data_IF_913165816499
#
_entry.id   IF_913165816499
#
_cell.length_a   1.000
_cell.length_b   1.000
_cell.length_c   1.000
_cell.angle_alpha   90.00
_cell.angle_beta   90.00
_cell.angle_gamma   90.00
#
_symmetry.space_group_name_H-M   'P 1'
#
loop_
_entity.id
_entity.type
_entity.pdbx_description
1 polymer ?
#
# COMPACT_ATOMS: atom_id res chain seq x y z
N UNK A 1 -8.59 6.12 13.18
CA UNK A 1 -7.36 5.06 13.99
C UNK A 1 -7.12 4.01 12.50
N UNK A 2 -8.22 3.56 11.66
CA UNK A 2 -7.83 3.23 10.79
C UNK A 2 -6.97 3.65 9.36
N UNK A 3 -7.36 4.85 9.32
CA UNK A 3 -6.84 6.00 8.33
C UNK A 3 -4.82 6.09 8.54
N UNK A 4 -4.95 6.66 10.41
CA UNK A 4 -3.27 6.51 10.95
C UNK A 4 -2.62 5.03 10.30
N UNK A 5 -3.69 3.91 10.67
CA UNK A 5 -2.77 2.64 10.88
C UNK A 5 -2.53 2.26 9.15
N UNK A 6 -3.36 2.64 8.01
CA UNK A 6 -3.14 2.87 6.66
C UNK A 6 -1.60 3.03 6.66
N UNK A 7 -1.63 4.67 6.92
CA UNK A 7 -0.79 5.14 6.58
C UNK A 7 0.93 4.71 7.58
N UNK A 8 0.95 4.09 8.83
CA UNK A 8 1.72 3.65 9.51
C UNK A 8 2.31 1.78 8.64
N UNK A 9 1.39 1.17 8.49
CA UNK A 9 1.44 0.14 7.18
C UNK A 9 1.99 0.51 6.11
N UNK A 10 1.97 1.41 6.16
CA UNK A 10 2.20 2.04 4.08
C UNK A 10 3.72 2.44 4.45
N UNK A 11 4.26 2.61 5.49
CA UNK A 11 5.54 4.06 5.89
C UNK A 11 6.79 2.41 6.36
N UNK A 12 5.99 1.70 7.04
CA UNK A 12 6.88 0.13 7.26
C UNK A 12 7.53 -0.16 5.99
N UNK A 13 6.23 -0.36 4.65
CA UNK A 13 6.46 -1.20 3.37
C UNK A 13 7.60 0.05 2.69
N UNK A 14 7.87 0.83 2.76
CA UNK A 14 8.35 1.92 1.93
C UNK A 14 9.85 1.92 2.23
N UNK A 15 10.98 1.67 0.85
CA UNK A 15 12.18 2.12 0.95
C UNK A 15 12.16 3.47 1.03
N UNK A 16 11.75 4.62 0.26
CA UNK A 16 12.16 5.73 -0.24
C UNK A 16 11.73 6.62 0.63
N UNK A 17 12.56 7.49 1.34
CA UNK A 17 12.40 9.04 2.11
C UNK A 17 11.34 9.69 1.62
N UNK A 18 11.50 10.40 0.44
CA UNK A 18 10.70 10.97 -0.57
C UNK A 18 9.42 10.64 -0.29
N UNK A 19 8.74 9.74 -0.77
CA UNK A 19 7.72 8.67 -1.05
C UNK A 19 7.37 9.33 0.90
N UNK A 20 7.90 8.47 1.84
CA UNK A 20 7.56 8.58 3.33
C UNK A 20 7.03 10.06 3.70
N UNK A 21 8.02 10.98 3.21
CA UNK A 21 7.37 12.70 3.65
C UNK A 21 6.27 12.91 2.87
N UNK A 22 6.21 12.52 1.32
CA UNK A 22 4.72 12.98 0.75
C UNK A 22 3.29 12.38 1.60
N UNK A 23 4.20 10.54 1.69
CA UNK A 23 2.57 10.37 2.61
C UNK A 23 2.36 11.25 3.86
N UNK A 24 3.07 11.19 4.81
CA UNK A 24 2.91 11.79 5.69
C UNK A 24 2.48 13.43 5.63
N UNK A 25 2.76 14.22 4.57
CA UNK A 25 2.68 15.65 4.80
C UNK A 25 0.89 15.28 3.93
N UNK A 26 0.70 14.87 3.52
CA UNK A 26 -1.08 14.47 2.47
C UNK A 26 -1.69 13.65 3.83
N UNK A 27 -1.25 13.18 4.93
CA UNK A 27 -1.96 12.37 6.23
C UNK A 27 -2.09 13.54 6.69
N UNK A 28 -1.17 14.38 6.93
CA UNK A 28 -1.23 15.43 7.90
C UNK A 28 -1.91 16.92 7.68
N UNK A 29 -2.28 17.03 6.49
CA UNK A 29 -3.19 18.27 5.69
C UNK A 29 -4.78 17.91 5.63
N UNK A 30 -4.74 16.23 5.44
CA UNK A 30 -6.21 16.14 5.74
C UNK A 30 -6.42 15.57 6.60
N UNK A 31 -5.77 15.38 7.57
CA UNK A 31 -6.56 14.92 9.16
C UNK A 31 -6.59 16.58 10.08
N UNK A 32 -7.86 16.85 10.53
CA UNK A 32 -8.50 17.68 11.57
C UNK A 32 -7.76 17.81 13.02
N UNK A 33 -7.82 19.17 13.31
CA UNK A 33 -7.41 19.29 14.84
C UNK A 33 -8.23 18.94 15.99
N UNK A 34 -8.11 18.08 16.92
CA UNK A 34 -6.73 17.91 17.04
C UNK A 34 -6.13 16.78 16.71
N UNK A 35 -6.32 16.18 16.13
CA UNK A 35 -6.14 14.65 15.67
C UNK A 35 -4.39 15.16 15.08
N UNK A 36 -4.74 16.15 14.07
CA UNK A 36 -2.81 16.09 13.31
C UNK A 36 -1.83 16.34 14.35
N UNK A 37 -2.02 17.52 15.34
CA UNK A 37 -0.90 17.75 16.46
C UNK A 37 -0.94 16.78 17.52
N UNK A 38 -1.41 15.61 17.58
CA UNK A 38 -1.01 14.15 18.39
C UNK A 38 -0.64 13.37 17.33
N UNK A 39 -0.81 13.37 15.95
CA UNK A 39 -0.32 12.18 14.71
C UNK A 39 1.18 13.30 14.62
N UNK A 40 1.25 14.34 14.31
CA UNK A 40 3.02 14.87 14.45
C UNK A 40 3.60 14.62 15.53
N UNK A 41 2.88 14.65 17.08
CA UNK A 41 4.21 14.36 18.62
C UNK A 41 3.90 12.76 18.13
N UNK A 42 3.46 11.86 17.35
CA UNK A 42 3.26 10.63 17.44
C UNK A 42 5.00 10.31 16.75
N UNK A 43 4.77 11.11 15.59
CA UNK A 43 5.65 10.77 14.63
C UNK A 43 7.12 11.59 14.54
N UNK A 44 7.30 12.08 15.63
CA UNK A 44 8.43 13.04 16.02
C UNK A 44 8.37 11.72 17.50
N UNK A 45 8.11 11.19 17.76
CA UNK A 45 8.17 10.46 18.97
C UNK A 45 8.05 11.26 20.60
N UNK A 46 7.42 12.37 20.31
CA UNK A 46 6.93 13.64 21.51
C UNK A 46 5.78 12.83 22.11
N UNK A 47 5.17 12.29 21.36
CA UNK A 47 3.38 12.08 22.13
C UNK A 47 3.50 10.78 23.19
N UNK A 48 2.89 11.47 24.48
CA UNK A 48 3.64 10.53 25.61
C UNK A 48 2.14 10.21 26.08
N UNK A 49 2.12 8.89 25.97
CA UNK A 49 1.05 8.40 26.72
C UNK A 49 1.23 7.40 28.10
N UNK A 50 -0.28 7.12 28.50
CA UNK A 50 0.05 6.50 29.62
C UNK A 50 -0.40 5.36 29.14
N UNK A 51 0.54 4.14 28.88
CA UNK A 51 0.32 2.72 28.40
C UNK A 51 -0.35 1.84 29.31
N UNK A 52 -1.25 1.33 28.23
CA UNK A 52 -2.14 0.31 29.05
C UNK A 52 -1.02 -1.40 28.57
N UNK A 53 -1.69 -2.09 30.03
CA UNK A 53 -0.47 -3.51 29.55
C UNK A 53 -0.97 -4.07 28.92
N UNK A 54 0.02 -4.91 27.90
CA UNK A 54 0.02 -5.97 26.88
C UNK A 54 -1.02 -7.27 27.52
N UNK A 55 -0.96 -7.74 29.06
CA UNK A 55 -1.48 -8.45 29.70
C UNK A 55 -3.14 -8.44 29.77
N UNK A 56 -3.63 -7.13 29.77
CA UNK A 56 -4.50 -6.44 30.11
C UNK A 56 -5.54 -7.20 28.55
N UNK A 57 -5.19 -6.47 27.50
CA UNK A 57 -5.32 -6.62 26.02
C UNK A 57 -5.41 -8.21 25.71
N UNK A 58 -4.69 -8.83 26.31
CA UNK A 58 -4.55 -10.05 26.04
C UNK A 58 -5.79 -10.97 26.54
N UNK A 59 -6.01 -10.72 28.22
CA UNK A 59 -6.97 -11.43 28.43
C UNK A 59 -8.70 -11.11 27.80
N UNK A 60 -8.16 -9.51 27.29
CA UNK A 60 -9.64 -9.02 26.27
C UNK A 60 -10.08 -9.97 24.79
N UNK A 61 -9.13 -10.16 24.74
CA UNK A 61 -9.06 -11.64 23.49
C UNK A 61 -9.37 -12.65 23.88
N UNK A 62 -8.50 -13.36 25.05
CA UNK A 62 -8.84 -14.57 25.50
C UNK A 62 -9.84 -14.99 26.06
N UNK A 63 -10.35 -13.77 26.38
CA UNK A 63 -12.33 -13.71 27.02
C UNK A 63 -13.39 -14.04 25.68
N UNK A 64 -12.59 -13.94 24.30
CA UNK A 64 -13.81 -13.97 23.07
C UNK A 64 -13.34 -14.72 21.98
N UNK A 65 -12.28 -15.60 22.53
CA UNK A 65 -11.60 -16.99 21.38
C UNK A 65 -11.72 -18.39 22.71
N UNK A 66 -11.90 -19.53 22.02
CA UNK A 66 -11.52 -20.62 22.52
C UNK A 66 -9.94 -20.48 22.97
N UNK A 67 -9.54 -20.67 24.05
CA UNK A 67 -7.87 -20.83 24.43
C UNK A 67 -7.19 -21.92 23.65
N UNK A 68 -7.53 -22.76 22.98
CA UNK A 68 -6.64 -23.76 22.38
C UNK A 68 -6.40 -22.79 21.04
N UNK A 69 -7.28 -22.28 20.51
CA UNK A 69 -7.38 -21.62 19.42
C UNK A 69 -6.64 -20.61 19.68
N UNK A 70 -6.74 -19.59 20.34
CA UNK A 70 -5.60 -18.52 20.66
C UNK A 70 -4.54 -19.20 20.58
N UNK A 71 -3.99 -20.46 21.62
CA UNK A 71 -2.96 -20.74 21.55
C UNK A 71 -2.14 -21.32 20.75
N UNK A 72 -3.03 -21.87 19.70
CA UNK A 72 -2.51 -22.04 18.39
C UNK A 72 -1.98 -20.82 17.35
N UNK A 73 -2.85 -19.97 17.54
CA UNK A 73 -2.62 -18.75 16.53
C UNK A 73 -1.29 -17.96 17.08
N UNK A 74 -1.17 -17.77 18.48
CA UNK A 74 -0.21 -17.68 19.13
C UNK A 74 0.87 -18.44 18.53
N UNK A 75 1.03 -19.62 19.03
CA UNK A 75 2.28 -19.99 18.22
C UNK A 75 2.31 -20.17 16.36
N UNK A 76 1.41 -19.85 15.92
CA UNK A 76 1.87 -19.30 14.17
C UNK A 76 2.56 -17.81 14.25
N UNK A 77 1.63 -16.96 14.62
CA UNK A 77 2.12 -15.67 14.53
C UNK A 77 3.36 -15.09 15.02
N UNK A 78 3.88 -15.75 16.09
CA UNK A 78 5.12 -15.22 16.85
C UNK A 78 4.93 -13.93 17.80
N UNK A 79 3.74 -13.41 17.49
CA UNK A 79 3.51 -11.90 17.88
C UNK A 79 2.60 -11.82 18.66
N UNK A 80 2.27 -11.28 20.12
CA UNK A 80 1.18 -11.10 20.69
C UNK A 80 -0.15 -10.13 20.33
N UNK A 81 0.66 -8.70 19.58
CA UNK A 81 -0.46 -7.64 18.72
C UNK A 81 -0.72 -8.27 17.66
N UNK A 82 0.10 -9.28 16.78
CA UNK A 82 -0.91 -9.57 15.92
C UNK A 82 -1.45 -10.60 16.20
N UNK A 83 -0.88 -11.82 16.92
CA UNK A 83 -2.20 -12.74 17.68
C UNK A 83 -3.48 -11.84 17.88
N UNK A 84 -3.22 -10.50 18.36
CA UNK A 84 -4.60 -10.14 19.30
C UNK A 84 -5.77 -9.55 17.82
N UNK A 85 -5.15 -9.04 16.73
CA UNK A 85 -5.20 -8.01 15.70
C UNK A 85 -6.15 -9.04 14.90
N UNK A 86 -5.17 -10.20 14.73
CA UNK A 86 -6.04 -11.33 14.07
C UNK A 86 -7.45 -12.03 14.65
N UNK A 87 -7.17 -12.40 15.69
CA UNK A 87 -8.14 -13.12 16.03
C UNK A 87 -9.65 -12.26 16.72
N UNK A 88 -9.63 -11.75 16.56
CA UNK A 88 -10.11 -10.44 17.51
C UNK A 88 -11.84 -10.88 16.94
N UNK A 89 -12.60 -11.49 17.41
CA UNK A 89 -14.11 -11.07 17.30
C UNK A 89 -14.63 -10.14 17.44
N UNK A 90 -15.07 -8.96 16.93
CA UNK A 90 -16.50 -8.28 17.50
C UNK A 90 -16.97 -8.27 17.73
N UNK A 91 -17.81 -7.99 18.80
CA UNK A 91 -18.99 -8.49 19.09
C UNK A 91 -20.75 -7.48 18.45
N UNK A 92 -19.99 -5.98 18.46
CA UNK A 92 -20.47 -5.02 17.93
C UNK A 92 -19.90 -4.11 16.57
N UNK A 93 -19.97 -3.96 15.27
CA UNK A 93 -18.96 -3.22 15.27
C UNK A 93 -19.55 -2.10 15.37
N UNK A 94 -19.17 -1.25 15.36
CA UNK A 94 -19.25 0.49 15.50
C UNK A 94 -19.54 1.11 14.08
N UNK A 95 -20.41 2.22 13.72
CA UNK A 95 -20.18 2.83 12.68
C UNK A 95 -18.69 3.70 12.04
N UNK A 96 -17.81 4.19 13.20
CA UNK A 96 -16.65 4.36 12.78
C UNK A 96 -15.15 3.94 14.09
N UNK A 97 -14.55 3.75 13.59
CA UNK A 97 -13.70 3.80 14.28
C UNK A 97 -13.03 5.40 15.58
N UNK A 98 -11.88 4.82 16.11
CA UNK A 98 -11.86 5.84 17.19
C UNK A 98 -11.11 7.26 16.84
N UNK A 99 -11.10 8.47 16.67
CA UNK A 99 -9.84 9.12 16.20
C UNK A 99 -8.54 9.30 17.73
N UNK A 100 -7.47 9.70 16.97
CA UNK A 100 -6.12 9.72 17.92
C UNK A 100 -6.61 10.53 19.37
N UNK A 101 -7.03 11.15 19.17
CA UNK A 101 -7.35 12.72 20.23
C UNK A 101 -8.45 11.78 21.08
N UNK A 102 -9.86 11.12 21.15
CA UNK A 102 -10.15 9.92 21.84
C UNK A 102 -9.24 9.20 22.38
N UNK A 103 -8.02 8.42 21.61
CA UNK A 103 -8.14 7.53 22.53
C UNK A 103 -6.29 8.15 23.72
N UNK A 104 -6.10 9.28 22.88
CA UNK A 104 -5.34 10.15 23.98
C UNK A 104 -5.95 10.75 25.09
N UNK A 105 -7.04 11.44 24.88
CA UNK A 105 -7.45 11.83 25.60
C UNK A 105 -8.28 10.72 27.11
N UNK A 106 -8.55 9.25 26.56
CA UNK A 106 -9.16 8.49 27.25
C UNK A 106 -8.29 8.16 27.69
N UNK A 107 -6.88 7.68 27.52
CA UNK A 107 -5.64 7.32 28.17
C UNK A 107 -5.13 7.99 29.61
N UNK A 108 -4.85 9.41 29.22
CA UNK A 108 -4.71 10.34 30.51
C UNK A 108 -5.96 10.18 31.80
N UNK A 109 -7.33 10.36 30.83
CA UNK A 109 -8.29 10.34 31.89
C UNK A 109 -8.85 9.19 32.87
N UNK A 110 -9.10 8.40 31.80
CA UNK A 110 -9.86 7.04 32.26
C UNK A 110 -9.21 6.35 33.35
N UNK A 111 -9.90 5.55 34.46
CA UNK A 111 -9.67 4.72 35.42
C UNK A 111 -9.59 3.37 34.92
N UNK A 112 -8.87 3.04 35.73
CA UNK A 112 -8.27 1.63 35.52
C UNK A 112 -9.60 0.62 35.28
N UNK A 113 -10.89 0.42 35.63
CA UNK A 113 -11.75 -0.21 36.10
C UNK A 113 -12.76 0.52 34.52
N UNK A 114 -13.00 0.86 33.81
CA UNK A 114 -13.14 1.76 32.66
C UNK A 114 -12.84 1.43 31.40
N UNK A 115 -11.62 1.71 31.95
CA UNK A 115 -10.33 1.17 30.45
C UNK A 115 -10.46 0.18 29.79
N UNK A 116 -10.31 -1.39 30.45
CA UNK A 116 -10.73 -1.97 29.63
C UNK A 116 -12.12 -2.30 28.61
N UNK A 117 -13.06 -1.38 29.28
CA UNK A 117 -14.32 -1.49 28.12
C UNK A 117 -13.94 -0.55 26.88
N UNK A 118 -13.36 0.27 27.17
CA UNK A 118 -13.34 1.25 25.89
C UNK A 118 -12.21 0.57 25.26
N UNK A 119 -11.18 -0.04 25.58
CA UNK A 119 -10.61 -0.65 24.65
C UNK A 119 -10.82 -1.72 23.88
N UNK A 120 -11.97 -3.02 24.60
CA UNK A 120 -12.57 -3.23 23.48
C UNK A 120 -13.79 -2.84 22.56
N UNK A 121 -14.37 -1.48 23.08
CA UNK A 121 -14.67 -1.01 22.06
C UNK A 121 -14.11 -0.51 20.89
N UNK A 122 -13.09 0.08 21.01
CA UNK A 122 -11.74 0.62 20.17
C UNK A 122 -11.40 -0.62 19.08
N UNK A 123 -11.05 -1.83 19.66
CA UNK A 123 -10.71 -3.02 19.00
C UNK A 123 -12.17 -3.75 17.99
N UNK A 124 -13.48 -2.97 18.66
CA UNK A 124 -14.56 -4.14 17.63
C UNK A 124 -14.59 -2.93 16.97
N UNK A 125 -14.62 -1.72 16.60
CA UNK A 125 -14.24 -0.45 16.06
C UNK A 125 -13.12 -0.76 14.64
N UNK A 126 -12.10 -1.11 14.76
CA UNK A 126 -10.75 -1.10 14.03
C UNK A 126 -11.23 -2.47 12.80
N UNK A 127 -10.36 -1.71 11.93
CA UNK A 127 -10.24 -3.30 11.20
C UNK A 127 -8.69 -3.84 11.41
N UNK A 128 -8.47 -4.68 10.93
CA UNK A 128 -7.24 -5.98 11.66
C UNK A 128 -6.02 -5.14 11.69
N UNK A 129 -5.80 -4.23 10.74
CA UNK A 129 -4.20 -3.25 10.58
C UNK A 129 -4.79 -1.94 11.78
N UNK A 130 -5.63 -1.40 11.89
CA UNK A 130 -6.46 -0.47 12.99
C UNK A 130 -5.94 -1.31 14.41
N UNK A 131 -6.74 -2.55 14.79
CA UNK A 131 -6.00 -3.29 15.87
C UNK A 131 -4.57 -3.31 16.05
N UNK A 132 -3.84 -3.82 15.00
CA UNK A 132 -2.31 -4.26 15.19
C UNK A 132 -2.07 -2.92 15.75
N UNK A 133 -1.92 -1.53 14.19
CA UNK A 133 -1.28 -0.47 15.13
C UNK A 133 -2.16 0.12 16.77
N UNK A 134 -3.05 0.13 16.78
CA UNK A 134 -3.65 1.16 18.19
C UNK A 134 -2.94 0.08 19.09
N UNK A 135 -3.24 -1.02 19.15
CA UNK A 135 -2.43 -2.15 19.95
C UNK A 135 -0.79 -1.70 20.42
N UNK A 136 -0.30 -1.43 19.56
CA UNK A 136 1.13 -1.07 19.77
C UNK A 136 1.22 0.47 19.81
N UNK A 137 0.27 1.57 19.83
CA UNK A 137 -0.06 2.64 20.17
C UNK A 137 -0.47 2.97 21.88
N UNK A 138 -1.27 2.04 21.94
CA UNK A 138 -1.95 2.26 23.82
C UNK A 138 -0.96 1.71 24.29
N UNK A 139 0.24 0.15 23.99
CA UNK A 139 0.83 -0.18 24.69
C UNK A 139 1.97 0.99 24.80
N UNK A 140 2.52 1.95 24.21
CA UNK A 140 3.44 2.17 24.09
C UNK A 140 4.71 1.39 23.38
N UNK A 141 4.53 1.02 22.72
CA UNK A 141 5.73 0.01 21.51
C UNK A 141 5.35 0.37 20.02
N UNK A 142 4.64 1.44 19.57
CA UNK A 142 4.82 1.56 18.44
C UNK A 142 5.80 2.48 18.26
N UNK A 143 7.01 2.12 16.79
CA UNK A 143 7.89 2.52 16.61
C UNK A 143 7.73 3.16 15.36
N UNK A 144 8.04 4.71 14.33
CA UNK A 144 8.07 4.87 13.85
C UNK A 144 9.32 5.46 12.99
N UNK A 145 10.32 5.15 12.26
CA UNK A 145 11.45 5.97 11.82
C UNK A 145 11.29 7.11 10.66
N UNK A 146 10.65 8.28 11.43
CA UNK A 146 10.68 9.18 10.34
C UNK A 146 12.01 9.78 9.33
N UNK A 147 11.73 9.72 7.76
CA UNK A 147 12.55 9.81 7.18
C UNK A 147 13.16 11.58 7.93
N UNK A 148 14.59 11.50 7.97
CA UNK A 148 15.22 12.84 8.60
C UNK A 148 14.67 13.80 7.76
N UNK A 149 14.55 15.00 8.36
CA UNK A 149 13.49 16.37 7.80
C UNK A 149 14.95 17.01 7.30
N UNK A 150 14.98 16.75 5.47
CA UNK A 150 15.89 17.82 4.49
C UNK A 150 15.02 18.84 4.68
N UNK A 151 15.46 19.99 5.33
CA UNK A 151 15.40 21.60 5.80
C UNK A 151 14.05 21.69 5.08
N UNK A 152 13.40 22.41 5.71
CA UNK A 152 12.13 22.89 4.78
C UNK A 152 12.25 23.93 4.13
N UNK A 153 12.28 23.62 2.87
CA UNK A 153 11.68 24.60 1.52
C UNK A 153 10.07 25.23 1.62
N UNK A 154 10.27 26.64 1.74
CA UNK A 154 8.97 27.10 1.77
C UNK A 154 7.70 26.81 1.00
N UNK A 155 6.39 26.73 1.39
CA UNK A 155 5.13 26.55 0.75
C UNK A 155 5.03 27.52 -0.44
N UNK A 156 4.79 26.83 -2.01
CA UNK A 156 4.74 28.06 -2.93
C UNK A 156 4.37 27.11 -3.96
N UNK A 157 2.75 26.94 -4.56
CA UNK A 157 2.27 26.78 -5.74
C UNK A 157 2.46 25.50 -6.42
N UNK A 158 3.27 24.47 -5.67
CA UNK A 158 3.09 23.18 -6.57
C UNK A 158 2.19 21.96 -6.53
N UNK A 159 1.07 22.06 -6.45
CA UNK A 159 0.08 21.08 -5.77
C UNK A 159 -0.21 20.63 -7.80
N UNK A 160 0.25 21.39 -8.88
CA UNK A 160 0.24 20.82 -10.09
C UNK A 160 1.33 20.34 -10.92
N UNK A 161 2.65 20.59 -10.16
CA UNK A 161 3.93 20.15 -10.44
C UNK A 161 4.27 19.06 -9.49
N UNK A 162 3.79 18.54 -8.70
CA UNK A 162 4.11 17.16 -7.65
C UNK A 162 3.98 16.08 -8.38
N UNK A 163 2.50 16.18 -9.56
CA UNK A 163 2.15 15.10 -9.92
C UNK A 163 3.35 14.65 -11.23
N UNK A 164 4.00 15.34 -11.78
CA UNK A 164 4.92 14.84 -12.72
C UNK A 164 6.09 14.32 -12.06
N UNK A 165 6.12 13.24 -11.52
CA UNK A 165 7.47 12.28 -10.96
C UNK A 165 8.41 12.93 -11.78
N UNK A 166 9.32 13.95 -11.21
CA UNK A 166 10.68 14.05 -11.53
C UNK A 166 11.35 12.82 -11.66
N UNK A 167 12.08 12.30 -12.37
CA UNK A 167 12.78 10.69 -12.87
C UNK A 167 13.64 10.71 -11.36
N UNK A 168 13.31 9.46 -10.81
CA UNK A 168 14.26 9.40 -9.66
C UNK A 168 15.63 9.20 -10.59
N UNK A 169 16.69 9.59 -9.60
CA UNK A 169 18.42 9.86 -10.06
C UNK A 169 18.88 8.30 -10.62
N UNK A 170 17.86 6.85 -10.44
CA UNK A 170 17.70 5.87 -11.03
C UNK A 170 16.89 5.42 -12.17
N UNK A 171 15.82 6.33 -12.33
CA UNK A 171 15.07 6.33 -13.77
C UNK A 171 15.88 6.44 -14.83
N UNK A 172 16.39 5.75 -15.85
CA UNK A 172 16.91 5.13 -17.05
C UNK A 172 15.83 5.91 -18.49
N UNK A 173 14.55 5.71 -18.37
CA UNK A 173 13.37 5.99 -18.98
C UNK A 173 12.36 5.35 -19.10
N UNK A 174 11.12 6.01 -19.57
CA UNK A 174 9.50 5.77 -19.46
C UNK A 174 9.12 5.06 -20.84
N UNK A 175 8.53 4.38 -21.02
CA UNK A 175 7.71 3.39 -21.85
C UNK A 175 6.29 2.86 -22.21
N UNK A 176 5.16 3.15 -23.02
CA UNK A 176 3.99 2.74 -23.32
C UNK A 176 4.53 1.55 -23.61
N UNK A 177 3.28 0.45 -22.59
CA UNK A 177 3.13 -0.65 -22.62
C UNK A 177 1.97 -1.24 -22.52
N UNK A 178 1.57 -2.30 -23.22
CA UNK A 178 0.20 -2.71 -23.05
C UNK A 178 -0.09 -3.81 -21.27
N UNK A 179 -1.14 -3.67 -20.80
CA UNK A 179 -1.11 -4.61 -20.22
C UNK A 179 -1.75 -5.74 -20.68
N UNK A 180 -1.20 -6.85 -20.11
CA UNK A 180 -1.38 -8.08 -20.75
C UNK A 180 -1.74 -9.27 -20.17
N UNK A 181 -1.19 -9.39 -18.45
CA UNK A 181 -2.00 -10.13 -17.26
C UNK A 181 -2.11 -9.48 -15.71
N UNK A 182 -2.68 -10.07 -15.21
CA UNK A 182 -2.98 -8.97 -13.96
C UNK A 182 -2.91 -10.39 -12.91
N UNK A 183 -2.43 -10.13 -11.72
CA UNK A 183 -2.59 -11.40 -10.51
C UNK A 183 -2.48 -10.91 -9.27
N UNK A 184 -3.37 -11.45 -8.48
CA UNK A 184 -3.86 -10.92 -7.09
C UNK A 184 -2.81 -11.39 -6.27
N UNK A 185 -1.48 -10.56 -5.61
CA UNK A 185 -0.49 -11.71 -4.46
C UNK A 185 -0.89 -12.57 -3.36
N UNK A 186 -2.33 -11.97 -3.37
CA UNK A 186 -3.20 -12.73 -2.18
C UNK A 186 -4.74 -12.81 -2.76
N UNK A 187 -4.95 -13.92 -3.28
CA UNK A 187 -6.23 -14.27 -3.85
C UNK A 187 -7.46 -14.55 -2.80
N UNK A 188 -6.84 -14.56 -1.37
CA UNK A 188 -7.73 -14.59 -0.72
C UNK A 188 -7.78 -13.14 0.55
N UNK A 189 -7.34 -12.26 0.30
CA UNK A 189 -7.28 -10.83 0.92
C UNK A 189 -7.77 -9.87 -0.05
N UNK A 190 -9.34 -9.19 0.09
CA UNK A 190 -9.86 -8.51 -0.54
C UNK A 190 -9.41 -7.32 -1.19
N UNK A 191 -7.92 -6.99 -0.16
CA UNK A 191 -7.33 -5.37 -0.98
C UNK A 191 -5.83 -5.73 -1.67
N UNK A 192 -5.60 -6.90 -1.49
CA UNK A 192 -4.23 -7.47 -2.00
C UNK A 192 -3.42 -6.88 -3.29
N UNK A 193 -2.21 -6.28 -3.37
CA UNK A 193 -1.54 -5.69 -4.59
C UNK A 193 -2.00 -6.19 -5.75
N UNK A 194 -1.99 -5.50 -6.41
CA UNK A 194 -1.88 -5.91 -7.69
C UNK A 194 -1.06 -6.52 -8.24
N UNK A 195 -0.30 -7.41 -9.23
CA UNK A 195 0.47 -7.53 -9.75
C UNK A 195 0.47 -7.79 -11.74
N UNK A 196 0.64 -6.46 -12.36
CA UNK A 196 0.56 -7.05 -13.70
C UNK A 196 1.82 -6.76 -14.54
N UNK A 197 1.58 -7.65 -15.84
CA UNK A 197 2.30 -7.76 -16.41
C UNK A 197 2.30 -7.50 -17.90
N UNK A 198 2.92 -6.61 -18.42
CA UNK A 198 2.85 -5.27 -19.38
C UNK A 198 4.11 -6.13 -20.66
N UNK A 199 3.76 -5.69 -22.17
CA UNK A 199 3.99 -5.86 -23.21
C UNK A 199 4.19 -4.59 -24.15
N UNK A 200 4.76 -4.90 -25.51
CA UNK A 200 4.69 -3.89 -26.01
C UNK A 200 4.99 -4.63 -27.53
N UNK A 201 4.48 -4.25 -28.60
CA UNK A 201 4.28 -4.67 -30.02
C UNK A 201 5.23 -5.28 -30.36
N UNK A 202 5.87 -6.54 -30.93
CA UNK A 202 6.88 -7.08 -31.96
C UNK A 202 6.11 -7.35 -32.92
N UNK A 203 5.99 -6.97 -33.76
CA UNK A 203 5.22 -6.98 -35.30
C UNK A 203 3.98 -7.55 -35.05
N UNK A 204 2.67 -8.27 -34.99
CA UNK A 204 1.77 -8.50 -35.09
C UNK A 204 1.09 -9.32 -33.51
N UNK A 205 2.26 -9.09 -32.91
CA UNK A 205 2.01 -10.07 -31.15
C UNK A 205 2.62 -9.07 -30.47
N UNK A 206 2.37 -8.99 -28.88
CA UNK A 206 3.16 -8.77 -27.93
C UNK A 206 4.15 -9.32 -27.32
N UNK A 207 5.16 -8.93 -27.52
CA UNK A 207 6.16 -9.20 -26.25
C UNK A 207 6.19 -8.86 -24.77
N UNK A 208 6.11 -9.37 -23.98
CA UNK A 208 6.25 -9.20 -22.86
C UNK A 208 7.68 -9.08 -21.99
N UNK A 209 7.57 -7.69 -21.51
CA UNK A 209 9.02 -6.77 -21.16
C UNK A 209 9.00 -6.36 -19.73
N UNK A 210 8.22 -6.50 -18.91
CA UNK A 210 8.06 -6.48 -17.05
C UNK A 210 6.73 -7.01 -16.87
N UNK A 211 7.10 -6.71 -15.18
CA UNK A 211 5.96 -7.02 -14.05
C UNK A 211 6.43 -6.20 -13.31
N UNK A 212 5.48 -5.39 -12.82
CA UNK A 212 5.49 -4.26 -11.79
C UNK A 212 4.30 -4.68 -10.74
N UNK A 213 4.36 -3.89 -9.66
CA UNK A 213 3.31 -3.90 -8.41
C UNK A 213 2.78 -2.65 -8.92
N UNK A 214 1.04 -2.74 -8.65
CA UNK A 214 0.41 -1.93 -9.07
C UNK A 214 0.21 -0.50 -7.17
N UNK A 215 0.54 0.47 -7.70
CA UNK A 215 -0.73 1.35 -6.53
C UNK A 215 -1.81 1.21 -6.84
N UNK A 216 -2.13 2.10 -5.16
CA UNK A 216 -3.28 2.17 -5.18
C UNK A 216 -4.21 2.64 -5.81
N UNK A 217 -3.92 4.23 -6.48
CA UNK A 217 -4.05 5.11 -7.64
C UNK A 217 -4.31 4.59 -8.77
N UNK A 218 -3.71 4.07 -9.91
CA UNK A 218 -3.41 3.68 -10.29
C UNK A 218 -3.96 1.92 -11.05
N UNK A 219 -4.53 1.78 -9.45
CA UNK A 219 -5.15 0.20 -9.20
C UNK A 219 -6.74 0.38 -10.10
N UNK A 220 -7.68 1.15 -9.46
CA UNK A 220 -8.81 2.01 -10.24
C UNK A 220 -9.05 1.51 -11.46
N UNK A 221 -8.48 2.29 -12.50
CA UNK A 221 -8.30 1.69 -13.32
C UNK A 221 -8.17 1.12 -14.65
N UNK A 222 -7.03 -0.07 -13.59
CA UNK A 222 -6.94 -1.54 -14.08
C UNK A 222 -7.61 -2.29 -13.82
N UNK A 223 -8.38 -2.18 -12.50
CA UNK A 223 -8.89 -3.19 -12.25
C UNK A 223 -10.39 -2.89 -12.95
N UNK A 224 -11.40 -1.85 -13.32
CA UNK A 224 -12.34 -1.37 -14.19
C UNK A 224 -11.95 -2.22 -15.23
N UNK A 225 -10.66 -2.29 -16.18
CA UNK A 225 -10.42 -3.09 -17.42
C UNK A 225 -10.61 -4.48 -16.96
N UNK A 226 -9.84 -4.64 -15.98
CA UNK A 226 -9.94 -6.15 -15.53
C UNK A 226 -11.31 -6.91 -15.68
N UNK A 227 -12.07 -6.03 -14.77
CA UNK A 227 -13.54 -7.04 -14.61
C UNK A 227 -14.57 -6.78 -15.69
N UNK A 228 -14.42 -5.96 -16.99
CA UNK A 228 -14.85 -5.57 -18.43
C UNK A 228 -14.05 -6.41 -20.17
N UNK A 229 -13.07 -6.96 -19.23
CA UNK A 229 -11.95 -7.42 -20.02
C UNK A 229 -11.37 -8.87 -20.29
N UNK A 230 -11.53 -9.34 -18.91
CA UNK A 230 -10.93 -10.70 -19.30
C UNK A 230 -11.17 -11.42 -20.10
N UNK A 231 -10.10 -12.03 -20.70
CA UNK A 231 -10.15 -13.34 -21.87
C UNK A 231 -10.17 -14.38 -21.26
N UNK A 232 -9.09 -15.03 -20.96
CA UNK A 232 -8.96 -16.05 -19.99
C UNK A 232 -8.87 -15.90 -18.41
N UNK A 233 -8.66 -17.33 -18.05
CA UNK A 233 -8.48 -17.38 -15.96
C UNK A 233 -7.45 -18.41 -15.93
N UNK A 234 -6.68 -18.10 -15.04
CA UNK A 234 -5.65 -18.98 -14.79
C UNK A 234 -5.28 -19.32 -13.33
N UNK A 235 -6.01 -19.75 -12.85
CA UNK A 235 -5.90 -19.85 -10.69
C UNK A 235 -6.14 -18.10 -10.77
N UNK A 236 -5.06 -17.77 -9.72
CA UNK A 236 -5.05 -16.34 -9.50
C UNK A 236 -5.02 -15.16 -10.64
N UNK A 237 -4.37 -15.74 -11.58
CA UNK A 237 -3.85 -14.73 -13.21
C UNK A 237 -4.99 -15.07 -13.98
N UNK A 238 -5.30 -13.35 -14.18
CA UNK A 238 -6.59 -13.20 -15.51
C UNK A 238 -5.76 -12.48 -16.85
N UNK A 239 -6.19 -13.46 -17.53
CA UNK A 239 -5.41 -12.80 -19.27
C UNK A 239 -6.67 -11.60 -19.41
N UNK A 240 -5.90 -10.65 -19.91
CA UNK A 240 -7.22 -9.54 -20.39
C UNK A 240 -6.73 -9.01 -21.96
N UNK A 241 -8.22 -8.40 -22.50
CA UNK A 241 -7.88 -8.10 -24.12
C UNK A 241 -6.79 -7.34 -24.22
N UNK A 242 -6.12 -7.69 -25.41
CA UNK A 242 -4.54 -6.91 -25.30
C UNK A 242 -4.55 -6.88 -27.05
N UNK A 243 -5.52 -6.89 -27.55
CA UNK A 243 -5.72 -7.06 -29.10
C UNK A 243 -5.20 -5.04 -29.87
N UNK A 244 -5.85 -5.10 -30.77
CA UNK A 244 -4.91 -3.75 -32.29
C UNK A 244 -6.26 -3.20 -31.35
N UNK A 245 -7.46 -3.25 -31.45
CA UNK A 245 -8.92 -2.95 -30.86
C UNK A 245 -9.33 -2.20 -29.54
N UNK A 246 -8.97 -3.47 -28.79
CA UNK A 246 -8.40 -2.98 -27.30
C UNK A 246 -7.37 -3.50 -26.56
N UNK A 247 -7.02 -2.20 -25.91
CA UNK A 247 -5.95 -3.05 -24.56
C UNK A 247 -5.71 -1.69 -24.19
N UNK A 248 -5.19 -1.91 -22.73
CA UNK A 248 -5.08 -0.80 -21.33
C UNK A 248 -3.42 -0.47 -21.59
N UNK A 249 -3.57 0.04 -22.10
CA UNK A 249 -1.77 1.28 -22.24
C UNK A 249 -1.51 2.13 -20.79
N UNK A 250 -0.75 1.82 -20.94
CA UNK A 250 -0.02 2.35 -19.60
C UNK A 250 1.35 2.39 -19.79
N UNK A 251 1.99 4.20 -19.01
CA UNK A 251 3.34 4.79 -18.92
C UNK A 251 4.11 3.80 -17.62
N UNK A 252 4.94 3.13 -18.24
CA UNK A 252 6.19 2.73 -17.19
C UNK A 252 7.41 3.40 -17.06
N UNK A 253 7.68 3.08 -16.03
CA UNK A 253 8.95 3.55 -15.43
C UNK A 253 10.18 2.39 -15.79
N UNK A 254 11.62 2.72 -15.85
CA UNK A 254 12.45 1.54 -16.06
C UNK A 254 14.01 2.16 -15.61
N UNK A 255 14.43 1.25 -14.88
CA UNK A 255 15.83 1.15 -14.36
C UNK A 255 17.40 0.96 -15.47
N UNK A 256 16.73 0.23 -16.15
CA UNK A 256 17.82 -0.37 -16.96
C UNK A 256 16.95 -1.26 -18.34
N UNK A 257 17.79 -1.41 -19.72
CA UNK A 257 16.94 -2.59 -20.17
C UNK A 257 17.87 -3.44 -20.21
N UNK A 258 17.43 -4.77 -20.10
CA UNK A 258 19.10 -5.93 -19.60
C UNK A 258 18.32 -6.97 -20.99
N UNK A 259 19.81 -7.42 -21.79
CA UNK A 259 19.47 -8.85 -23.06
C UNK A 259 18.57 -10.06 -21.62
N UNK A 260 17.56 -10.54 -22.41
CA UNK A 260 17.41 -12.25 -21.77
C UNK A 260 17.05 -12.76 -23.39
N UNK A 261 18.41 -13.65 -23.24
CA UNK A 261 18.32 -14.43 -24.65
C UNK A 261 17.54 -15.77 -24.71
N UNK A 262 16.61 -15.58 -23.34
CA UNK A 262 15.65 -16.83 -23.13
C UNK A 262 14.40 -16.36 -23.43
N UNK A 263 13.94 -15.41 -23.74
CA UNK A 263 12.88 -15.16 -23.55
C UNK A 263 12.29 -14.26 -25.31
N UNK A 264 10.53 -14.27 -25.43
CA UNK A 264 10.84 -14.35 -26.79
C UNK A 264 10.90 -12.77 -27.68
N UNK A 265 10.65 -11.62 -26.63
CA UNK A 265 11.25 -10.16 -26.78
C UNK A 265 12.75 -10.07 -26.50
N UNK A 266 13.66 -11.14 -26.52
CA UNK A 266 15.43 -10.89 -26.33
C UNK A 266 15.36 -9.56 -25.12
N UNK A 267 14.71 -8.92 -24.73
CA UNK A 267 14.97 -7.93 -23.51
C UNK A 267 13.55 -7.99 -22.65
N UNK A 268 14.13 -7.20 -21.39
CA UNK A 268 13.48 -7.30 -20.83
C UNK A 268 13.74 -5.55 -19.80
N UNK A 269 12.86 -4.92 -19.07
CA UNK A 269 13.14 -3.80 -17.80
C UNK A 269 13.32 -4.09 -16.87
N UNK A 270 14.32 -3.51 -16.38
CA UNK A 270 14.78 -3.84 -14.60
C UNK A 270 14.44 -2.77 -14.37
N UNK A 271 13.32 -2.99 -12.99
CA UNK A 271 13.17 -2.72 -11.86
C UNK A 271 11.52 -1.29 -12.78
N UNK A 272 10.76 -2.64 -13.20
CA UNK A 272 10.18 -1.45 -14.51
C UNK A 272 8.52 -1.20 -12.81
N UNK A 273 8.06 0.09 -13.34
CA UNK A 273 7.29 0.47 -12.28
C UNK A 273 6.03 1.08 -13.29
N UNK A 274 5.12 1.00 -12.46
CA UNK A 274 3.75 1.84 -13.21
C UNK A 274 4.11 3.00 -12.78
N UNK A 275 3.79 3.70 -13.88
CA UNK A 275 3.28 6.07 -13.59
C UNK A 275 2.67 6.02 -13.71
N UNK A 276 1.49 5.69 -14.65
CA UNK A 276 -0.14 6.04 -15.09
C UNK A 276 -0.35 5.28 -16.09
N UNK A 277 -1.79 4.99 -15.59
CA UNK A 277 -2.78 4.27 -17.24
C UNK A 277 -2.41 5.88 -17.73
N UNK A 278 -2.67 5.47 -19.34
CA UNK A 278 -3.05 6.58 -20.84
C UNK A 278 -4.27 6.02 -21.10
N UNK A 279 -5.09 7.19 -20.73
CA UNK A 279 -6.34 7.48 -20.56
C UNK A 279 -6.73 7.60 -21.99
N UNK A 280 -7.63 7.47 -22.40
CA UNK A 280 -8.12 7.40 -23.99
C UNK A 280 -6.56 6.81 -25.10
N UNK A 281 -5.54 6.32 -24.68
CA UNK A 281 -4.65 5.81 -25.64
C UNK A 281 -5.29 4.63 -26.23
N UNK A 282 -4.90 4.64 -28.11
CA UNK A 282 -5.19 3.60 -28.63
C UNK A 282 -3.89 2.21 -28.24
N UNK A 283 -4.49 1.41 -29.04
CA UNK A 283 -3.12 -0.08 -28.53
C UNK A 283 -2.15 0.48 -29.55
N UNK A 284 -2.36 1.53 -30.66
CA UNK A 284 -1.66 1.42 -31.57
C UNK A 284 -0.33 2.73 -31.15
N UNK A 285 -0.67 3.32 -29.90
CA UNK A 285 0.41 3.60 -28.93
C UNK A 285 1.42 3.75 -28.22
N UNK A 286 1.47 2.28 -27.89
CA UNK A 286 2.08 1.28 -27.24
C UNK A 286 3.34 1.41 -28.00
N UNK A 287 4.59 1.32 -27.46
CA UNK A 287 5.91 1.17 -28.27
C UNK A 287 5.93 -0.40 -28.55
N UNK A 288 6.96 -0.50 -29.96
CA UNK A 288 7.65 -1.25 -30.08
C UNK A 288 8.80 -1.95 -29.89
N UNK A 289 9.15 -2.83 -29.89
CA UNK A 289 9.85 -3.90 -29.68
C UNK A 289 11.27 -2.92 -30.46
N UNK A 290 11.05 -2.75 -31.71
CA UNK A 290 12.05 -2.03 -32.25
C UNK A 290 12.80 -0.93 -31.33
N UNK A 291 11.50 -0.14 -30.72
CA UNK A 291 11.65 1.43 -30.15
C UNK A 291 12.62 0.70 -28.94
N UNK A 292 12.60 -0.16 -28.18
CA UNK A 292 12.93 -0.43 -27.31
C UNK A 292 14.57 -1.13 -27.39
N UNK A 293 14.62 -1.87 -28.44
CA UNK A 293 15.77 -1.78 -29.10
C UNK A 293 17.06 -0.75 -29.40
N UNK A 294 16.56 0.18 -30.06
CA UNK A 294 16.59 0.84 -30.22
C UNK A 294 17.92 1.87 -29.14
N UNK A 295 16.45 2.15 -27.90
CA UNK A 295 17.02 2.66 -26.77
C UNK A 295 18.06 1.87 -26.19
N UNK A 296 18.21 0.80 -26.01
CA UNK A 296 19.09 -0.43 -25.59
C UNK A 296 21.01 0.01 -25.86
N UNK A 297 20.86 0.03 -27.29
CA UNK A 297 21.90 0.57 -27.49
C UNK A 297 22.08 2.14 -27.39
N UNK A 298 21.74 3.32 -27.14
CA UNK A 298 22.16 4.31 -26.82
C UNK A 298 22.50 4.89 -25.88
N UNK A 299 22.22 3.55 -24.58
CA UNK A 299 23.07 3.51 -23.16
C UNK A 299 23.98 2.87 -23.39
#
# INVERSE_FOLDING_TARGET
MNRLAALIARLETLNDAAMKEAFLADYLSETPEPDRTHARDLLDGKLKLRPAKLALIRGLAEARIDATLFGLAQAYTGDMTETIALTWVPNRRANRDPTLSEIVEALATLGRSELPKRIEAWLDACDETGRHVLIRLITGTLRLDRPREADAAPAADTQNELFRAAPRKDTSGTIAAILLYAERTNARARTSPLRCTFGIWNGDTLAPIGRCEVGPVEAEPIEHFIAEHTTARFGPVREVRHDREIALVAELAFAAITPTPRRKAGLTLRAPRLLRVLEGAAPSDAASLATLEARAKGH
#
